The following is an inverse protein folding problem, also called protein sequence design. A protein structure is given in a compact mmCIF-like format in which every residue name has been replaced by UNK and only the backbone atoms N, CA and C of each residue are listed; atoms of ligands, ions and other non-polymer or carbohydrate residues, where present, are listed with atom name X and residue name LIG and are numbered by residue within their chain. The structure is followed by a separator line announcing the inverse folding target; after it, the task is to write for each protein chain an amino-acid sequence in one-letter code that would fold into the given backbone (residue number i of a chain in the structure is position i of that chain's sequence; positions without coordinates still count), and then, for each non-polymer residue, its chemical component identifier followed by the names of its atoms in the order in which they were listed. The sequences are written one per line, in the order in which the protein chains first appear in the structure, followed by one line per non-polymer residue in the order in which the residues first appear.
data_IF_661001431880
#
_entry.id   IF_661001431880
#
_cell.length_a   1.000
_cell.length_b   1.000
_cell.length_c   1.000
_cell.angle_alpha   90.00
_cell.angle_beta   90.00
_cell.angle_gamma   90.00
#
_symmetry.space_group_name_H-M   'P 1'
#
loop_
_entity.id
_entity.type
_entity.pdbx_description
1 polymer ?
#
# COMPACT_ATOMS: atom_id res chain seq x y z
N UNK A 1 -11.13 0.72 -3.88
CA UNK A 1 -10.68 0.97 -2.86
C UNK A 1 -11.99 0.99 -2.09
N UNK A 2 -11.79 -0.27 -1.14
CA UNK A 2 -12.79 -0.30 -0.04
C UNK A 2 -12.31 -0.08 1.17
N UNK A 3 -13.27 0.49 2.65
CA UNK A 3 -12.68 0.21 3.90
C UNK A 3 -13.51 -1.13 4.58
N UNK A 4 -12.30 -2.22 4.85
CA UNK A 4 -13.84 -3.36 5.27
C UNK A 4 -13.67 -3.11 7.07
N UNK A 5 -14.70 -3.20 7.69
CA UNK A 5 -14.60 -3.27 8.72
C UNK A 5 -14.22 -4.34 9.47
N UNK A 6 -13.34 -4.58 10.13
CA UNK A 6 -12.55 -5.81 10.85
C UNK A 6 -12.44 -6.66 9.79
N UNK A 7 -11.38 -5.97 8.61
CA UNK A 7 -10.99 -6.75 7.30
C UNK A 7 -10.12 -7.86 7.71
N UNK A 8 -9.18 -7.52 8.66
CA UNK A 8 -8.20 -8.82 9.04
C UNK A 8 -8.95 -10.12 8.90
N UNK A 9 -7.92 -11.07 8.95
CA UNK A 9 -8.44 -12.18 9.09
C UNK A 9 -8.55 -12.62 10.23
N UNK A 10 -8.51 -14.36 10.92
CA UNK A 10 -8.87 -13.85 12.15
C UNK A 10 -7.53 -14.11 13.34
N UNK A 11 -6.27 -14.75 12.85
CA UNK A 11 -4.96 -14.50 12.89
C UNK A 11 -4.46 -13.19 13.54
N UNK A 12 -5.30 -11.69 12.90
CA UNK A 12 -4.81 -10.68 13.31
C UNK A 12 -5.78 -10.25 13.96
N UNK A 13 -7.16 -10.53 13.92
CA UNK A 13 -7.68 -10.04 15.54
C UNK A 13 -7.27 -10.87 16.53
N UNK A 14 -6.45 -12.06 16.25
CA UNK A 14 -5.98 -12.77 17.44
C UNK A 14 -5.01 -12.10 18.12
N UNK A 15 -4.11 -11.37 17.22
CA UNK A 15 -2.72 -10.72 17.95
C UNK A 15 -3.25 -9.85 18.68
N UNK A 16 -4.07 -8.85 17.77
CA UNK A 16 -4.87 -7.93 18.64
C UNK A 16 -5.41 -8.14 19.72
N UNK A 17 -6.23 -9.23 20.27
CA UNK A 17 -6.77 -9.52 21.45
C UNK A 17 -5.75 -9.91 23.08
N UNK A 18 -4.96 -10.89 21.63
CA UNK A 18 -3.60 -11.37 22.90
C UNK A 18 -2.84 -9.78 23.21
N UNK A 19 -2.46 -8.75 22.60
CA UNK A 19 -2.35 -7.40 22.80
C UNK A 19 -3.20 -6.85 23.95
N UNK A 20 -4.25 -6.61 23.78
CA UNK A 20 -4.91 -6.13 24.82
C UNK A 20 -5.48 -7.11 26.17
N UNK A 21 -5.35 -8.55 26.17
CA UNK A 21 -5.15 -9.13 27.37
C UNK A 21 -3.94 -9.45 28.03
N UNK A 22 -2.73 -9.24 27.38
CA UNK A 22 -1.37 -9.35 27.53
C UNK A 22 -1.01 -11.14 27.71
N UNK A 23 -1.82 -11.53 27.17
CA UNK A 23 -1.64 -12.82 26.61
C UNK A 23 -0.60 -13.59 25.65
N UNK A 24 0.59 -14.83 26.12
CA UNK A 24 1.31 -14.94 25.65
C UNK A 24 0.82 -15.98 24.14
N UNK A 25 1.81 -16.12 23.17
CA UNK A 25 1.38 -16.93 22.21
C UNK A 25 0.74 -18.07 22.04
N UNK A 26 0.10 -18.37 21.72
CA UNK A 26 -0.67 -19.68 21.92
C UNK A 26 -0.98 -20.31 22.70
N UNK A 27 -1.65 -19.35 23.76
CA UNK A 27 -1.78 -19.48 25.17
C UNK A 27 -3.02 -19.61 24.80
N UNK A 28 -4.86 -20.16 25.34
CA UNK A 28 -5.99 -20.30 25.51
C UNK A 28 -6.06 -20.47 23.82
N UNK A 29 -5.82 -21.19 23.35
CA UNK A 29 -5.72 -21.48 21.83
C UNK A 29 -7.78 -21.68 21.23
N UNK A 30 -8.35 -22.78 22.70
CA UNK A 30 -9.35 -23.23 22.20
C UNK A 30 -10.79 -21.75 22.79
N UNK A 31 -9.92 -20.77 23.24
CA UNK A 31 -10.73 -20.03 23.78
C UNK A 31 -10.74 -18.33 22.45
N UNK A 32 -9.18 -18.22 22.00
CA UNK A 32 -9.44 -16.50 21.80
C UNK A 32 -9.34 -17.17 19.78
N UNK A 33 -8.64 -18.30 19.37
CA UNK A 33 -8.29 -18.91 18.20
C UNK A 33 -7.86 -20.21 18.34
N UNK A 34 -9.15 -21.01 18.07
CA UNK A 34 -8.73 -22.39 17.35
C UNK A 34 -8.58 -22.61 16.33
N UNK A 35 -7.09 -23.49 15.79
CA UNK A 35 -6.73 -23.58 14.09
C UNK A 35 -6.48 -25.06 14.76
N UNK A 36 -7.64 -25.85 12.97
CA UNK A 36 -6.97 -26.78 13.17
C UNK A 36 -6.91 -26.92 11.15
N UNK A 37 -6.03 -27.86 10.98
CA UNK A 37 -5.88 -28.36 9.71
C UNK A 37 -5.26 -27.52 9.29
N UNK A 38 -5.02 -25.74 9.57
CA UNK A 38 -4.17 -24.58 9.51
C UNK A 38 -5.49 -24.03 8.90
N UNK A 39 -6.58 -24.02 9.28
CA UNK A 39 -7.85 -22.68 9.26
C UNK A 39 -8.32 -22.75 10.41
N UNK A 40 -8.54 -21.46 10.63
CA UNK A 40 -9.59 -20.93 11.60
C UNK A 40 -10.69 -21.87 11.69
N UNK A 41 -11.12 -21.96 13.32
CA UNK A 41 -12.70 -22.76 13.12
C UNK A 41 -13.54 -22.21 14.19
N UNK A 42 -13.26 -21.89 15.23
CA UNK A 42 -13.45 -21.08 16.68
C UNK A 42 -12.84 -20.30 17.73
N UNK A 43 -13.55 -19.61 18.07
CA UNK A 43 -12.93 -18.61 19.31
C UNK A 43 -13.27 -17.23 19.47
N UNK A 44 -13.16 -16.40 20.38
CA UNK A 44 -13.35 -14.52 19.77
C UNK A 44 -12.95 -14.27 18.83
N UNK A 45 -11.71 -14.34 18.33
CA UNK A 45 -11.27 -13.99 17.15
C UNK A 45 -12.21 -14.31 15.93
N UNK A 46 -12.24 -15.34 16.00
CA UNK A 46 -12.88 -16.50 14.52
C UNK A 46 -14.48 -15.72 15.01
N UNK A 47 -15.29 -15.71 15.42
CA UNK A 47 -16.58 -15.71 15.92
C UNK A 47 -16.30 -14.03 15.39
N UNK A 48 -15.82 -13.19 15.32
CA UNK A 48 -15.47 -11.49 14.96
C UNK A 48 -15.34 -11.70 13.53
N UNK A 49 -14.12 -12.41 13.11
CA UNK A 49 -13.79 -12.41 11.98
C UNK A 49 -14.99 -12.93 11.04
N UNK A 50 -15.47 -13.46 11.15
CA UNK A 50 -16.16 -14.14 10.21
C UNK A 50 -17.86 -13.57 10.32
N UNK A 51 -18.28 -12.81 11.24
CA UNK A 51 -19.39 -11.80 11.20
C UNK A 51 -19.50 -10.92 9.85
N UNK A 52 -20.78 -11.14 10.16
CA UNK A 52 -21.10 -10.27 8.54
C UNK A 52 -20.92 -8.67 8.92
N UNK A 53 -21.07 -8.16 8.49
CA UNK A 53 -20.81 -6.62 8.27
C UNK A 53 -21.50 -5.82 8.82
N UNK A 54 -22.94 -6.26 9.15
CA UNK A 54 -23.98 -5.59 9.83
C UNK A 54 -23.89 -6.01 11.43
N UNK A 55 -23.11 -7.09 11.55
CA UNK A 55 -23.38 -8.05 12.67
C UNK A 55 -22.28 -7.33 13.24
N UNK A 56 -20.41 -6.89 12.99
CA UNK A 56 -19.58 -6.59 12.93
C UNK A 56 -19.77 -6.03 14.52
N UNK A 57 -20.57 -4.62 14.80
CA UNK A 57 -20.14 -4.12 16.35
C UNK A 57 -20.65 -5.05 17.11
N UNK A 58 -22.13 -6.07 16.97
CA UNK A 58 -22.39 -6.32 17.66
C UNK A 58 -21.63 -7.80 18.01
N UNK A 59 -20.86 -8.18 17.56
CA UNK A 59 -19.80 -9.10 17.72
C UNK A 59 -18.59 -8.71 18.71
N UNK A 60 -18.43 -7.50 17.94
CA UNK A 60 -17.10 -6.69 19.08
C UNK A 60 -17.57 -6.80 20.57
N UNK A 61 -18.96 -6.37 20.40
CA UNK A 61 -19.86 -5.93 21.90
C UNK A 61 -19.75 -7.33 22.91
N UNK A 62 -20.34 -8.53 21.99
CA UNK A 62 -20.39 -9.93 22.49
C UNK A 62 -18.86 -10.02 22.63
N UNK A 63 -17.74 -9.97 22.17
CA UNK A 63 -16.56 -10.22 22.46
C UNK A 63 -15.78 -9.07 23.99
N UNK A 64 -16.30 -8.37 23.53
CA UNK A 64 -15.49 -7.58 25.19
C UNK A 64 -16.76 -7.80 26.17
N UNK A 65 -18.01 -8.46 26.09
CA UNK A 65 -18.94 -8.76 26.99
C UNK A 65 -17.96 -9.89 27.95
N UNK A 66 -17.34 -11.09 26.69
CA UNK A 66 -16.82 -11.80 27.24
C UNK A 66 -15.95 -12.25 27.87
N UNK A 67 -15.33 -11.06 27.53
CA UNK A 67 -13.96 -10.54 28.36
C UNK A 67 -13.73 -10.58 30.02
N UNK A 68 -15.10 -9.26 29.72
CA UNK A 68 -15.94 -8.67 30.75
C UNK A 68 -16.38 -9.25 32.03
N UNK A 69 -17.25 -10.38 31.13
CA UNK A 69 -18.40 -10.93 32.24
C UNK A 69 -18.12 -12.50 32.52
N UNK A 70 -16.89 -13.29 31.96
CA UNK A 70 -16.30 -14.33 32.10
C UNK A 70 -17.08 -15.56 31.88
N UNK A 71 -18.05 -15.60 31.19
CA UNK A 71 -19.32 -16.83 30.93
C UNK A 71 -18.58 -18.13 30.99
N UNK A 72 -19.46 -18.68 31.43
CA UNK A 72 -19.14 -20.66 31.72
C UNK A 72 -18.87 -21.34 30.35
N UNK A 73 -19.19 -20.64 29.16
CA UNK A 73 -18.69 -20.63 27.66
C UNK A 73 -17.28 -21.06 27.99
N UNK A 74 -16.47 -19.91 28.28
CA UNK A 74 -14.71 -19.72 27.91
C UNK A 74 -14.50 -20.89 28.95
N UNK A 75 -13.48 -21.46 28.41
CA UNK A 75 -12.38 -22.44 29.58
C UNK A 75 -12.35 -21.72 30.47
N UNK A 76 -12.30 -23.08 31.65
CA UNK A 76 -11.89 -22.78 32.99
C UNK A 76 -10.28 -21.66 33.71
N UNK A 77 -9.57 -22.31 32.51
CA UNK A 77 -7.85 -21.40 33.18
C UNK A 77 -8.12 -19.58 32.13
N UNK A 78 -9.05 -19.68 31.01
CA UNK A 78 -8.72 -18.72 30.54
C UNK A 78 -9.83 -17.41 31.21
N UNK A 79 -11.20 -18.29 31.91
CA UNK A 79 -11.31 -17.26 32.91
C UNK A 79 -10.90 -16.98 33.70
N UNK A 80 -10.10 -17.75 34.69
CA UNK A 80 -9.30 -17.34 36.02
C UNK A 80 -8.35 -16.16 35.52
N UNK A 81 -7.67 -16.49 34.32
CA UNK A 81 -6.46 -15.90 33.79
C UNK A 81 -6.83 -13.88 33.34
N UNK A 82 -8.34 -14.15 32.81
CA UNK A 82 -8.96 -13.07 33.01
C UNK A 82 -9.23 -12.26 33.87
N UNK A 83 -9.77 -13.16 35.32
CA UNK A 83 -10.18 -12.53 36.50
C UNK A 83 -8.96 -12.00 37.25
N UNK A 84 -7.97 -12.38 36.79
CA UNK A 84 -6.80 -11.48 37.34
C UNK A 84 -6.50 -10.60 36.71
N UNK A 85 -6.04 -10.31 35.35
CA UNK A 85 -6.47 -9.51 35.03
C UNK A 85 -7.39 -8.11 35.14
N UNK A 86 -8.60 -8.91 35.01
CA UNK A 86 -9.56 -7.66 35.78
C UNK A 86 -9.59 -6.69 37.31
N UNK A 87 -8.68 -7.47 38.28
CA UNK A 87 -7.90 -6.65 39.16
C UNK A 87 -7.27 -5.09 38.27
N UNK A 88 -6.54 -5.21 37.82
CA UNK A 88 -6.22 -3.86 37.33
C UNK A 88 -7.35 -2.99 37.37
N UNK A 89 -7.17 -1.55 37.37
CA UNK A 89 -8.97 -0.86 37.63
C UNK A 89 -8.73 -0.40 35.36
N UNK A 90 -7.87 -0.03 35.40
CA UNK A 90 -7.64 0.33 33.63
C UNK A 90 -7.97 -0.96 33.01
N UNK A 91 -8.03 -2.07 33.26
CA UNK A 91 -8.65 -3.51 32.39
C UNK A 91 -9.75 -3.55 31.68
N UNK A 92 -10.81 -2.67 33.08
CA UNK A 92 -12.24 -2.32 32.03
C UNK A 92 -12.34 -1.66 31.12
N UNK A 93 -11.54 -0.76 31.20
CA UNK A 93 -11.83 0.57 30.33
C UNK A 93 -10.84 0.41 28.83
N UNK A 94 -9.74 -0.38 28.55
CA UNK A 94 -9.41 -0.60 27.82
C UNK A 94 -9.79 -1.85 26.92
N UNK A 95 -10.68 -2.62 27.54
CA UNK A 95 -11.55 -3.94 26.89
C UNK A 95 -13.06 -2.96 26.20
N UNK A 96 -13.17 -1.65 26.96
CA UNK A 96 -14.43 -1.28 26.51
C UNK A 96 -13.95 -0.40 25.19
N UNK A 97 -12.71 -0.06 25.10
CA UNK A 97 -12.18 1.06 24.36
C UNK A 97 -11.65 0.39 22.76
N UNK A 98 -11.20 -0.92 23.18
CA UNK A 98 -10.66 -1.92 22.40
C UNK A 98 -11.35 -1.98 21.05
N UNK A 99 -10.48 -1.53 19.40
CA UNK A 99 -11.54 -1.87 18.52
C UNK A 99 -10.72 -2.01 17.78
N UNK A 100 -11.07 -3.38 16.50
CA UNK A 100 -9.72 -3.88 15.78
C UNK A 100 -9.68 -2.78 14.47
N UNK A 101 -8.60 -2.27 14.18
CA UNK A 101 -8.89 -1.63 13.17
C UNK A 101 -9.33 -2.10 11.77
N UNK A 102 -9.81 -0.91 11.48
CA UNK A 102 -10.49 -1.21 10.04
C UNK A 102 -9.17 -2.12 9.05
N UNK A 103 -9.55 -2.52 7.92
CA UNK A 103 -8.20 -2.79 6.67
C UNK A 103 -8.79 -2.23 5.48
N UNK A 104 -7.53 -1.91 4.96
CA UNK A 104 -7.98 -1.07 3.76
C UNK A 104 -7.58 -1.92 2.52
N UNK A 105 -8.54 -2.56 1.90
CA UNK A 105 -8.53 -3.45 0.78
C UNK A 105 -8.38 -2.42 -0.51
N UNK A 106 -7.36 -2.49 -0.69
CA UNK A 106 -6.56 -2.24 -2.48
C UNK A 106 -6.83 -3.10 -3.18
N UNK A 107 -7.36 -2.99 -4.24
CA UNK A 107 -7.83 -3.85 -5.24
C UNK A 107 -7.37 -3.35 -6.59
N UNK A 108 -6.79 -4.33 -7.67
CA UNK A 108 -6.19 -3.19 -9.35
C UNK A 108 -6.80 -4.42 -10.39
N UNK A 109 -7.39 -3.83 -11.39
CA UNK A 109 -7.81 -4.32 -12.02
C UNK A 109 -6.83 -4.81 -13.40
N UNK A 110 -6.96 -5.97 -13.92
CA UNK A 110 -6.35 -6.57 -14.68
C UNK A 110 -6.80 -7.93 -15.52
N UNK A 111 -6.73 -7.50 -16.89
CA UNK A 111 -7.68 -8.34 -17.33
C UNK A 111 -9.23 -8.55 -17.64
N UNK A 112 -9.94 -7.84 -16.61
CA UNK A 112 -11.09 -7.60 -16.45
C UNK A 112 -11.26 -8.35 -15.01
N UNK A 113 -10.43 -8.47 -14.29
CA UNK A 113 -10.80 -9.28 -12.81
C UNK A 113 -9.50 -8.74 -11.86
N UNK A 114 -10.75 -8.61 -10.85
CA UNK A 114 -10.10 -7.96 -9.69
C UNK A 114 -8.81 -8.78 -8.73
N UNK A 115 -7.82 -8.16 -8.52
CA UNK A 115 -6.81 -8.87 -7.70
C UNK A 115 -6.67 -7.86 -6.78
N UNK A 116 -6.26 -8.62 -5.34
CA UNK A 116 -5.58 -7.67 -4.08
C UNK A 116 -4.67 -7.37 -4.39
N UNK A 117 -4.29 -6.03 -3.98
CA UNK A 117 -2.59 -5.32 -3.68
C UNK A 117 -1.87 -6.23 -3.42
N UNK A 118 -1.58 -7.15 -2.82
CA UNK A 118 -0.88 -7.90 -1.65
C UNK A 118 -0.70 -9.47 -2.64
N UNK A 119 -1.33 -9.70 -3.64
CA UNK A 119 -1.14 -10.77 -4.74
C UNK A 119 -0.79 -10.36 -6.10
N UNK A 120 -0.30 -9.02 -6.12
CA UNK A 120 0.64 -8.57 -6.64
C UNK A 120 2.25 -8.89 -6.54
N UNK A 121 2.71 -8.58 -7.60
CA UNK A 121 4.08 -8.57 -8.03
C UNK A 121 4.50 -7.25 -7.43
N UNK A 122 5.58 -6.81 -6.80
CA UNK A 122 6.26 -5.28 -6.50
C UNK A 122 6.10 -4.31 -7.41
N UNK A 123 6.22 -4.50 -8.74
CA UNK A 123 5.59 -3.46 -9.26
C UNK A 123 4.47 -3.57 -9.58
N UNK A 124 3.57 -4.34 -9.86
CA UNK A 124 2.28 -4.26 -9.77
C UNK A 124 1.67 -3.68 -8.60
N UNK A 125 2.11 -3.93 -7.25
CA UNK A 125 1.66 -3.19 -6.24
C UNK A 125 2.28 -1.86 -6.05
N UNK A 126 3.57 -1.34 -6.59
CA UNK A 126 4.35 0.34 -6.77
C UNK A 126 3.62 0.86 -7.86
N UNK A 127 2.93 0.07 -8.73
CA UNK A 127 1.99 0.97 -10.14
C UNK A 127 0.37 1.14 -9.25
N UNK A 128 -0.52 0.28 -8.54
CA UNK A 128 -1.33 0.35 -7.72
C UNK A 128 -1.21 1.42 -6.95
N UNK A 129 -0.75 1.71 -5.98
CA UNK A 129 0.01 2.68 -5.13
C UNK A 129 -0.02 3.97 -5.41
N UNK A 130 0.87 4.12 -6.42
CA UNK A 130 1.23 5.18 -7.22
C UNK A 130 -0.11 5.95 -8.62
N UNK A 131 -0.79 4.92 -9.16
CA UNK A 131 -2.48 5.34 -9.71
C UNK A 131 -3.31 6.15 -8.58
N UNK A 132 -3.15 5.31 -7.61
CA UNK A 132 -4.01 6.08 -6.56
C UNK A 132 -3.45 6.92 -5.69
N UNK A 133 -2.20 7.00 -5.58
CA UNK A 133 -1.43 9.02 -5.11
C UNK A 133 -2.34 9.95 -6.50
N UNK A 134 -2.12 9.69 -7.19
CA UNK A 134 -2.12 10.23 -8.36
C UNK A 134 -3.88 10.52 -9.14
N UNK A 135 -4.56 9.86 -8.43
CA UNK A 135 -6.23 9.91 -8.58
C UNK A 135 -6.54 10.62 -7.57
N UNK A 136 -6.46 10.94 -6.74
CA UNK A 136 -6.85 12.25 -5.49
C UNK A 136 -6.27 13.10 -5.18
N UNK A 137 -6.69 14.36 -4.69
CA UNK A 137 -5.75 15.60 -3.92
C UNK A 137 -5.72 16.39 -5.26
N UNK A 138 -5.02 17.65 -5.06
CA UNK A 138 -4.65 18.72 -5.72
C UNK A 138 -3.34 19.73 -5.43
N UNK A 139 -2.94 18.88 -4.21
CA UNK A 139 -1.96 19.76 -4.05
C UNK A 139 -0.44 19.31 -4.56
N UNK A 140 0.35 19.68 -4.63
CA UNK A 140 1.62 19.75 -5.58
C UNK A 140 2.47 18.36 -5.00
N UNK A 141 3.03 17.65 -5.62
CA UNK A 141 3.40 16.28 -5.60
C UNK A 141 4.59 15.91 -5.74
N UNK A 142 5.93 15.45 -5.13
CA UNK A 142 7.05 15.57 -5.54
C UNK A 142 6.59 13.97 -5.91
N UNK A 143 7.58 13.09 -6.98
CA UNK A 143 7.84 11.74 -7.46
C UNK A 143 9.44 11.62 -7.17
N UNK A 144 9.85 10.74 -6.76
CA UNK A 144 11.06 10.48 -6.83
C UNK A 144 11.63 8.73 -7.48
N UNK A 145 11.95 8.64 -8.70
CA UNK A 145 11.67 7.76 -9.82
C UNK A 145 10.82 6.52 -9.44
N UNK A 146 9.73 7.47 -9.75
CA UNK A 146 8.48 6.56 -9.96
C UNK A 146 8.53 5.31 -11.00
N UNK A 147 9.60 5.29 -11.48
CA UNK A 147 9.33 4.00 -12.55
C UNK A 147 10.18 2.99 -11.72
N UNK A 148 11.18 2.98 -11.02
CA UNK A 148 11.53 2.12 -10.29
C UNK A 148 10.70 1.02 -9.86
N UNK A 149 11.34 -0.06 -9.90
CA UNK A 149 10.38 -1.32 -9.51
C UNK A 149 9.15 -2.05 -10.55
N UNK A 150 9.28 -0.63 -11.39
CA UNK A 150 7.99 -1.31 -12.65
C UNK A 150 8.73 -1.68 -13.92
N UNK A 151 8.14 -2.85 -14.56
CA UNK A 151 8.58 -2.88 -15.92
C UNK A 151 8.28 -2.15 -17.37
N UNK A 152 8.79 -2.27 -18.24
CA UNK A 152 9.49 -0.79 -19.19
C UNK A 152 7.15 -0.66 -19.84
N UNK A 153 6.34 -1.91 -19.43
CA UNK A 153 5.22 -2.12 -20.16
C UNK A 153 4.12 -0.76 -19.37
N UNK A 154 4.46 -1.37 -18.01
CA UNK A 154 3.49 -0.38 -16.96
C UNK A 154 4.10 0.85 -16.70
N UNK A 155 5.27 1.49 -17.05
CA UNK A 155 5.73 2.62 -17.22
C UNK A 155 5.47 3.36 -17.98
N UNK A 156 4.92 3.37 -19.25
CA UNK A 156 4.36 3.55 -20.49
C UNK A 156 2.67 3.86 -20.28
N UNK A 157 2.35 2.89 -20.26
CA UNK A 157 0.59 2.88 -20.08
C UNK A 157 0.20 3.31 -18.69
N UNK A 158 0.71 3.49 -17.67
CA UNK A 158 0.13 3.86 -15.95
C UNK A 158 0.86 5.46 -15.86
N UNK A 159 2.30 5.55 -15.53
CA UNK A 159 3.10 6.26 -15.32
C UNK A 159 2.87 7.49 -16.24
N UNK A 160 3.37 7.55 -17.63
CA UNK A 160 2.94 8.36 -18.21
C UNK A 160 1.68 8.78 -18.68
N UNK A 161 0.68 8.05 -18.54
CA UNK A 161 -0.69 8.66 -19.21
C UNK A 161 -1.22 9.74 -17.54
N UNK A 162 -0.96 8.89 -16.27
CA UNK A 162 -1.17 9.63 -15.08
C UNK A 162 -0.80 10.82 -14.90
N UNK A 163 0.58 11.13 -15.12
CA UNK A 163 1.27 12.65 -15.55
C UNK A 163 0.67 13.26 -15.84
N UNK A 164 0.41 13.34 -17.37
CA UNK A 164 -0.10 13.72 -18.20
C UNK A 164 -1.54 14.54 -18.08
N UNK A 165 -2.43 13.11 -17.26
CA UNK A 165 -3.46 13.94 -16.91
C UNK A 165 -3.64 14.71 -15.58
N UNK A 166 -2.41 14.28 -14.43
CA UNK A 166 -2.70 14.84 -12.94
C UNK A 166 -2.20 16.43 -13.57
N UNK A 167 -0.52 16.41 -14.67
CA UNK A 167 -0.53 17.84 -14.54
C UNK A 167 -1.53 18.76 -15.61
N UNK A 168 -2.97 18.59 -15.46
CA UNK A 168 -3.46 19.66 -15.55
C UNK A 168 -4.01 20.09 -14.96
N UNK A 169 -4.41 19.77 -13.52
CA UNK A 169 -5.24 19.55 -12.46
C UNK A 169 -3.89 20.05 -11.11
N UNK A 170 -2.68 19.91 -11.44
CA UNK A 170 -1.73 20.09 -10.02
C UNK A 170 0.08 20.33 -10.54
N UNK A 171 0.72 20.73 -9.79
CA UNK A 171 2.10 20.64 -9.84
C UNK A 171 2.39 19.12 -9.74
N UNK A 172 3.51 19.02 -10.47
CA UNK A 172 4.28 17.69 -10.66
C UNK A 172 5.88 17.68 -10.93
N UNK A 173 6.59 17.54 -9.72
CA UNK A 173 7.84 17.52 -9.88
C UNK A 173 8.18 16.73 -9.31
N UNK A 174 8.64 15.86 -11.11
CA UNK A 174 9.32 14.65 -11.35
C UNK A 174 10.83 14.01 -11.26
N UNK A 175 11.83 13.19 -9.93
CA UNK A 175 12.63 13.09 -10.45
C UNK A 175 13.08 11.81 -10.98
N UNK A 176 13.26 11.61 -12.20
CA UNK A 176 13.68 10.46 -13.15
C UNK A 176 15.12 10.65 -14.04
N UNK A 177 15.25 8.60 -14.40
CA UNK A 177 16.19 8.74 -15.04
C UNK A 177 15.60 8.34 -16.29
N UNK A 178 14.46 7.96 -16.50
CA UNK A 178 13.59 7.60 -17.87
C UNK A 178 13.38 8.20 -18.36
N UNK A 179 13.50 7.89 -19.99
CA UNK A 179 13.22 8.90 -20.71
C UNK A 179 11.57 8.97 -21.30
N UNK A 180 11.26 8.16 -21.03
CA UNK A 180 9.39 7.90 -21.22
C UNK A 180 9.20 8.79 -20.16
N UNK A 181 8.84 8.84 -19.31
CA UNK A 181 8.44 9.64 -18.18
C UNK A 181 8.63 11.61 -18.47
N UNK A 182 9.77 11.51 -18.79
CA UNK A 182 10.28 13.01 -19.50
C UNK A 182 9.97 13.49 -20.62
N UNK A 183 9.55 12.72 -21.95
CA UNK A 183 9.47 13.00 -23.11
C UNK A 183 8.32 12.47 -23.56
N UNK A 184 7.61 11.71 -22.99
CA UNK A 184 6.05 11.20 -23.03
C UNK A 184 5.48 11.70 -21.80
N UNK A 185 6.18 11.65 -21.09
CA UNK A 185 4.95 12.80 -19.84
C UNK A 185 5.35 14.17 -20.51
N UNK A 186 5.62 14.80 -21.42
CA UNK A 186 5.79 15.92 -22.09
C UNK A 186 5.82 17.03 -20.96
N UNK A 187 6.89 17.14 -20.34
CA UNK A 187 7.39 18.04 -19.61
C UNK A 187 7.74 19.01 -19.64
N UNK A 188 6.69 20.09 -18.65
CA UNK A 188 6.76 21.72 -19.87
C UNK A 188 8.15 22.07 -18.89
N UNK A 189 8.84 22.01 -17.92
CA UNK A 189 10.25 22.10 -17.87
C UNK A 189 11.20 21.32 -17.34
N UNK A 190 12.54 21.18 -17.82
CA UNK A 190 13.34 20.01 -17.67
C UNK A 190 14.23 20.65 -16.82
N UNK A 191 15.07 20.20 -15.59
CA UNK A 191 15.93 20.72 -15.12
C UNK A 191 17.16 19.66 -14.72
N UNK A 192 18.30 20.02 -15.92
CA UNK A 192 19.65 18.49 -15.83
C UNK A 192 20.11 18.58 -15.03
N UNK A 193 20.70 17.74 -14.01
CA UNK A 193 21.18 17.80 -12.75
C UNK A 193 22.30 17.18 -13.05
N UNK A 194 23.62 17.76 -12.21
CA UNK A 194 24.75 17.52 -11.78
C UNK A 194 25.79 17.41 -11.01
N UNK A 195 26.23 16.17 -10.40
CA UNK A 195 26.65 16.19 -9.05
C UNK A 195 28.06 16.45 -9.37
N UNK A 196 29.20 17.49 -8.79
CA UNK A 196 30.14 17.91 -8.74
C UNK A 196 31.00 18.60 -7.41
N UNK A 197 31.92 18.34 -7.55
CA UNK A 197 32.66 19.40 -6.02
C UNK A 197 31.67 18.87 -4.63
N UNK A 198 31.17 17.34 -4.81
CA UNK A 198 30.35 17.38 -3.18
C UNK A 198 28.95 18.08 -3.22
N UNK A 199 28.34 18.50 -4.53
CA UNK A 199 26.88 19.61 -4.43
C UNK A 199 26.06 19.16 -5.68
N UNK A 200 24.98 19.17 -5.64
CA UNK A 200 24.21 18.95 -6.88
C UNK A 200 24.05 20.67 -7.47
N UNK A 201 24.06 20.31 -8.48
CA UNK A 201 23.74 21.41 -9.28
C UNK A 201 22.89 21.48 -10.69
N UNK A 202 22.44 22.48 -10.83
CA UNK A 202 21.36 22.82 -12.01
C UNK A 202 22.73 22.65 -13.32
N UNK A 203 22.95 22.05 -14.10
CA UNK A 203 23.41 22.13 -15.56
C UNK A 203 22.99 22.78 -16.52
N UNK A 204 21.84 22.75 -17.06
CA UNK A 204 20.59 23.00 -17.54
C UNK A 204 19.16 22.94 -17.41
N UNK A 205 18.98 24.25 -17.92
CA UNK A 205 17.04 24.21 -17.58
C UNK A 205 16.07 24.59 -18.82
N UNK A 206 15.69 24.25 -19.09
CA UNK A 206 14.17 24.73 -20.06
C UNK A 206 13.16 24.04 -20.47
N UNK A 207 12.92 24.07 -21.58
CA UNK A 207 11.39 23.44 -22.24
C UNK A 207 11.95 22.39 -22.87
N UNK A 208 11.33 21.21 -23.06
CA UNK A 208 11.82 19.99 -23.79
C UNK A 208 11.89 20.53 -25.36
N UNK A 209 10.81 21.51 -25.97
CA UNK A 209 11.26 21.95 -27.24
C UNK A 209 12.67 22.54 -27.74
N UNK A 210 13.22 23.23 -26.42
CA UNK A 210 14.33 24.07 -26.95
C UNK A 210 15.68 23.11 -27.11
N UNK A 211 16.39 22.99 -28.21
CA UNK A 211 17.51 22.20 -28.65
C UNK A 211 18.52 21.76 -27.52
N UNK A 212 18.81 22.94 -26.80
CA UNK A 212 19.84 22.32 -26.03
C UNK A 212 19.49 21.23 -24.87
N UNK A 213 18.02 21.51 -24.58
CA UNK A 213 17.29 20.45 -23.43
C UNK A 213 17.16 19.44 -23.79
N UNK A 214 16.83 19.45 -25.35
CA UNK A 214 16.70 17.94 -25.65
C UNK A 214 17.99 17.32 -26.10
N UNK A 215 19.07 17.94 -26.64
CA UNK A 215 20.25 17.18 -26.46
C UNK A 215 21.03 16.83 -25.25
N UNK A 216 20.47 17.55 -24.20
CA UNK A 216 21.15 16.50 -22.75
C UNK A 216 20.46 15.42 -22.67
N UNK A 217 18.90 15.72 -22.59
CA UNK A 217 18.21 14.68 -22.07
C UNK A 217 18.47 13.52 -22.68
N UNK A 218 18.90 13.87 -24.37
CA UNK A 218 19.09 12.66 -24.89
C UNK A 218 20.66 11.99 -24.51
N UNK A 219 21.74 13.07 -24.47
CA UNK A 219 22.95 12.69 -23.64
C UNK A 219 22.81 11.49 -22.74
N UNK A 220 22.17 12.24 -21.76
CA UNK A 220 21.90 11.47 -19.82
C UNK A 220 21.36 10.56 -20.00
N UNK A 221 20.00 10.48 -20.60
CA UNK A 221 18.62 9.21 -20.49
C UNK A 221 19.17 8.39 -21.72
N UNK A 222 19.65 8.49 -22.78
CA UNK A 222 19.49 7.61 -24.68
C UNK A 222 20.98 7.36 -24.32
N UNK A 223 22.34 7.88 -23.60
CA UNK A 223 23.46 7.04 -23.78
C UNK A 223 24.50 8.04 -25.45
N UNK A 224 23.39 9.37 -25.49
CA UNK A 224 23.66 10.79 -26.44
C UNK A 224 22.59 9.98 -28.01
N UNK A 225 23.54 10.82 -29.11
CA UNK A 225 22.54 10.92 -30.57
C UNK A 225 23.13 9.73 -30.96
N UNK A 226 24.33 9.20 -30.98
CA UNK A 226 24.47 7.91 -31.84
C UNK A 226 23.97 6.74 -31.14
N UNK A 227 24.00 6.39 -29.94
CA UNK A 227 23.47 5.22 -29.45
C UNK A 227 21.85 5.17 -29.52
N UNK A 228 20.97 6.36 -29.50
CA UNK A 228 19.54 6.10 -29.69
C UNK A 228 19.32 6.01 -30.95
N UNK A 229 20.56 6.55 -31.79
CA UNK A 229 20.11 6.43 -33.62
C UNK A 229 20.35 5.20 -33.89
N UNK A 230 21.43 4.16 -33.48
CA UNK A 230 21.44 3.21 -33.74
C UNK A 230 20.41 2.12 -32.68
N UNK A 231 19.79 2.48 -31.87
CA UNK A 231 18.94 1.81 -31.07
C UNK A 231 17.28 1.54 -32.11
N UNK A 232 16.65 3.08 -32.48
CA UNK A 232 15.75 3.44 -33.66
C UNK A 232 16.31 2.44 -34.91
N UNK A 233 17.70 2.50 -35.43
CA UNK A 233 17.83 1.33 -36.78
C UNK A 233 17.60 0.32 -36.70
N UNK A 234 17.96 -0.21 -35.64
CA UNK A 234 17.64 -1.78 -34.61
C UNK A 234 15.87 -2.12 -34.80
N UNK A 235 15.22 -1.72 -34.21
CA UNK A 235 13.68 -1.60 -33.18
C UNK A 235 12.87 -0.45 -34.19
N UNK A 236 12.67 0.27 -34.45
CA UNK A 236 11.74 1.36 -35.35
C UNK A 236 11.92 0.73 -36.76
N UNK A 237 12.39 -0.19 -37.78
CA UNK A 237 12.24 -0.17 -39.12
C UNK A 237 11.09 -1.34 -38.90
N UNK A 238 10.76 -1.89 -38.29
CA UNK A 238 9.42 -2.56 -38.41
C UNK A 238 8.34 -2.53 -37.87
N UNK A 239 8.08 -1.35 -37.61
CA UNK A 239 6.52 -0.63 -36.33
C UNK A 239 5.89 0.49 -37.90
#
# INVERSE_FOLDING_TARGET
MSVVPFGFDAQVIERSLRELIEAADGRFADDILKIEDGQATSGLAFDLATATADEKLAALDRTREAILQRPASLGGHFRNYLERKAQKPEFADHVLVWYPEDDLRIEYQRDNKWYAISEGSQGQRSAALLAFLLAFGEEPIVLDQPEDDLDNHLIYDLIVRQIRENKLRRQLIVVTHNPNVVVNGDAELVHVMEFGRGQCLVQQSGALQEKAVREEVCRVMEGGREAFARRWMRLGKEV
#
